data_IF_504349649959
#
_entry.id   IF_504349649959
#
_cell.length_a   1.000
_cell.length_b   1.000
_cell.length_c   1.000
_cell.angle_alpha   90.00
_cell.angle_beta   90.00
_cell.angle_gamma   90.00
#
_symmetry.space_group_name_H-M   'P 1'
#
loop_
_entity.id
_entity.type
_entity.pdbx_description
1 polymer ?
#
# COMPACT_ATOMS: atom_id res chain seq x y z
N UNK A 1 5.86 -3.94 2.60
CA UNK A 1 4.92 -2.69 1.38
C UNK A 1 5.42 -1.39 1.41
N UNK A 2 5.61 -1.03 -0.57
CA UNK A 2 6.22 0.10 -0.21
C UNK A 2 5.10 1.08 0.10
N UNK A 3 5.77 2.69 0.17
CA UNK A 3 5.30 3.70 0.06
C UNK A 3 4.42 4.05 -1.31
N UNK A 4 4.81 3.78 -2.52
CA UNK A 4 4.07 3.63 -3.63
C UNK A 4 2.51 3.07 -4.02
N UNK A 5 2.89 2.07 -3.24
CA UNK A 5 1.01 1.41 -3.55
C UNK A 5 0.13 1.76 -2.56
N UNK A 6 0.69 2.95 -0.92
CA UNK A 6 -0.55 3.70 -0.71
C UNK A 6 -0.80 4.75 -1.07
N UNK A 7 0.31 5.33 -1.86
CA UNK A 7 0.05 6.61 -2.43
C UNK A 7 -0.87 6.43 -3.76
N UNK A 8 -0.91 5.24 -4.61
CA UNK A 8 -1.55 5.04 -5.63
C UNK A 8 -2.98 4.78 -5.05
N UNK A 9 -2.67 4.18 -3.85
CA UNK A 9 -4.34 4.15 -3.84
C UNK A 9 -5.00 5.24 -3.00
N UNK A 10 -4.33 5.70 -2.28
CA UNK A 10 -4.94 7.41 -2.24
C UNK A 10 -5.45 8.16 -2.76
N UNK A 11 -4.37 8.30 -4.51
CA UNK A 11 -4.60 9.31 -5.22
C UNK A 11 -5.75 8.87 -5.85
N UNK A 12 -5.86 7.29 -6.06
CA UNK A 12 -7.35 6.66 -6.43
C UNK A 12 -8.75 7.06 -6.17
N UNK A 13 -8.20 7.10 -4.44
CA UNK A 13 -9.26 7.87 -3.83
C UNK A 13 -9.93 8.85 -3.88
N UNK A 14 -9.21 9.91 -3.97
CA UNK A 14 -8.96 11.65 -4.11
C UNK A 14 -9.60 11.60 -6.09
N UNK A 15 -9.33 10.95 -6.34
CA UNK A 15 -9.28 11.14 -8.00
C UNK A 15 -10.95 11.13 -8.21
N UNK A 16 -11.90 9.89 -7.35
CA UNK A 16 -12.97 9.91 -6.79
C UNK A 16 -13.59 10.60 -6.35
N UNK A 17 -13.64 11.23 -5.79
CA UNK A 17 -13.35 12.62 -4.79
C UNK A 17 -13.81 13.83 -5.79
N UNK A 18 -12.93 14.26 -5.95
CA UNK A 18 -12.31 15.37 -6.73
C UNK A 18 -13.45 15.92 -8.10
N UNK A 19 -13.64 14.15 -8.29
CA UNK A 19 -14.55 14.42 -9.74
C UNK A 19 -14.49 15.59 -10.45
N UNK A 20 -13.29 15.95 -11.05
CA UNK A 20 -13.64 16.93 -12.12
C UNK A 20 -13.38 18.74 -11.74
N UNK A 21 -13.07 18.29 -10.11
CA UNK A 21 -13.38 20.01 -9.23
C UNK A 21 -11.61 20.05 -8.90
N UNK A 22 -10.78 19.76 -9.67
CA UNK A 22 -8.83 20.53 -9.07
C UNK A 22 -8.66 21.15 -8.33
N UNK A 23 -9.65 22.32 -8.38
CA UNK A 23 -9.25 23.52 -7.48
C UNK A 23 -9.76 23.15 -5.95
N UNK A 24 -10.23 22.38 -5.55
CA UNK A 24 -10.76 21.77 -4.09
C UNK A 24 -10.14 20.83 -3.96
N UNK A 25 -8.80 20.37 -4.42
CA UNK A 25 -8.09 19.44 -3.93
C UNK A 25 -7.88 19.17 -2.55
N UNK A 26 -7.35 20.47 -1.90
CA UNK A 26 -6.95 20.54 -0.49
C UNK A 26 -8.00 20.12 0.64
N UNK A 27 -9.14 20.42 0.12
CA UNK A 27 -10.96 20.64 0.60
C UNK A 27 -10.51 18.67 0.99
N UNK A 28 -10.77 18.13 -0.26
CA UNK A 28 -11.48 16.58 -0.41
C UNK A 28 -10.06 16.06 0.05
N UNK A 29 -8.68 16.21 0.35
CA UNK A 29 -7.82 15.75 0.98
C UNK A 29 -8.48 15.02 2.82
N UNK A 30 -8.26 15.40 3.52
CA UNK A 30 -8.85 14.72 4.31
C UNK A 30 -9.76 13.55 4.30
N UNK A 31 -10.85 14.22 3.88
CA UNK A 31 -12.17 12.63 3.11
C UNK A 31 -11.21 11.71 2.92
N UNK A 32 -10.34 11.92 1.86
CA UNK A 32 -9.61 11.02 1.02
C UNK A 32 -8.98 9.91 1.89
N UNK A 33 -8.37 10.43 2.62
CA UNK A 33 -7.27 10.40 3.75
C UNK A 33 -8.24 9.61 5.21
N UNK A 34 -9.45 9.74 5.51
CA UNK A 34 -10.30 9.56 6.07
C UNK A 34 -10.51 8.14 5.36
N UNK A 35 -11.42 8.24 4.05
CA UNK A 35 -11.87 6.88 3.33
C UNK A 35 -10.74 5.75 3.77
N UNK A 36 -9.09 6.56 3.03
CA UNK A 36 -8.55 5.46 3.38
C UNK A 36 -8.21 4.78 4.24
N UNK A 37 -8.28 4.96 5.56
CA UNK A 37 -7.88 4.52 7.12
C UNK A 37 -8.91 3.54 7.50
N UNK A 38 -10.38 4.09 7.02
CA UNK A 38 -11.38 3.17 7.51
C UNK A 38 -11.62 2.27 6.36
N UNK A 39 -11.37 2.33 5.07
CA UNK A 39 -11.36 1.01 4.54
C UNK A 39 -10.76 -0.58 4.34
N UNK A 40 -11.28 -1.24 4.52
CA UNK A 40 -10.71 -2.84 4.56
C UNK A 40 -10.12 -3.21 3.09
N UNK A 41 -8.24 -3.28 3.43
CA UNK A 41 -7.56 -3.50 2.21
C UNK A 41 -8.07 -5.17 1.56
N UNK A 42 -7.94 -5.15 0.04
CA UNK A 42 -8.85 -6.28 -0.15
C UNK A 42 -8.04 -7.50 0.17
N UNK A 43 -6.47 -7.16 0.27
CA UNK A 43 -5.51 -8.22 0.72
C UNK A 43 -5.54 -9.13 2.13
N UNK A 44 -5.69 -8.00 3.00
CA UNK A 44 -5.53 -7.94 4.48
C UNK A 44 -7.01 -8.03 5.47
N UNK A 45 -8.00 -7.79 4.45
CA UNK A 45 -9.81 -7.56 5.01
C UNK A 45 -9.73 -6.46 6.23
N UNK A 46 -8.84 -5.61 6.83
CA UNK A 46 -8.56 -5.29 7.20
C UNK A 46 -8.26 -4.12 7.43
N UNK A 47 -8.87 -2.94 7.91
CA UNK A 47 -8.77 -0.82 7.44
C UNK A 47 -7.40 -0.96 8.29
N UNK A 48 -6.45 -0.01 8.09
CA UNK A 48 -5.42 0.64 8.27
C UNK A 48 -5.58 1.21 10.08
N UNK A 49 -6.82 1.76 9.87
CA UNK A 49 -7.67 2.38 11.47
C UNK A 49 -7.57 0.50 12.58
N UNK A 50 -7.79 -0.41 12.25
CA UNK A 50 -8.39 -1.56 13.12
C UNK A 50 -6.96 -2.08 13.08
N UNK A 51 -5.89 -2.14 12.48
CA UNK A 51 -4.64 -2.47 12.84
C UNK A 51 -3.69 -1.91 13.77
N UNK A 52 -4.16 -0.50 13.87
CA UNK A 52 -3.44 0.78 14.49
C UNK A 52 -4.18 0.62 16.23
N UNK A 53 -5.06 1.15 15.89
CA UNK A 53 -6.34 0.46 17.19
C UNK A 53 -6.96 -0.70 17.74
N UNK A 54 -6.73 -1.62 17.12
CA UNK A 54 -7.30 -2.73 17.41
C UNK A 54 -9.30 -2.93 17.41
N UNK A 55 -9.30 -1.87 17.40
CA UNK A 55 -11.09 -1.43 16.72
C UNK A 55 -11.91 -1.35 15.74
N UNK A 56 -12.75 -1.22 15.38
CA UNK A 56 -13.43 -1.05 14.26
C UNK A 56 -13.68 0.68 14.24
N UNK A 57 -13.26 1.28 12.92
CA UNK A 57 -13.59 2.42 13.05
C UNK A 57 -15.17 2.75 13.30
N UNK A 58 -15.97 3.75 14.26
CA UNK A 58 -17.00 4.24 13.88
C UNK A 58 -17.27 4.88 12.84
N UNK A 59 -17.71 4.03 11.50
CA UNK A 59 -18.13 4.72 10.03
C UNK A 59 -19.61 5.41 9.79
N UNK A 60 -19.49 6.85 9.62
CA UNK A 60 -20.67 7.42 9.44
C UNK A 60 -21.36 6.51 8.67
N UNK A 61 -21.12 5.79 7.53
CA UNK A 61 -22.01 4.80 6.99
C UNK A 61 -23.19 3.13 7.67
N UNK A 62 -21.98 3.42 8.74
CA UNK A 62 -22.53 1.94 9.75
C UNK A 62 -23.28 2.66 10.75
N UNK A 63 -24.48 2.11 10.44
CA UNK A 63 -26.13 2.66 10.83
C UNK A 63 -25.89 1.06 12.78
N UNK A 64 -24.93 1.16 13.26
CA UNK A 64 -24.76 0.41 14.54
C UNK A 64 -23.66 1.10 15.30
N UNK A 65 -24.86 1.89 16.69
CA UNK A 65 -24.27 2.41 18.22
C UNK A 65 -23.67 3.34 18.08
N UNK A 66 -24.20 4.52 18.69
CA UNK A 66 -23.41 5.49 18.90
C UNK A 66 -22.84 5.44 20.26
N UNK A 67 -22.82 4.17 20.61
CA UNK A 67 -22.28 4.22 22.09
C UNK A 67 -21.22 3.88 22.20
N UNK A 68 -20.26 4.63 23.17
CA UNK A 68 -18.70 4.63 23.47
C UNK A 68 -18.59 3.23 23.44
N UNK A 69 -17.67 2.35 22.80
CA UNK A 69 -17.18 0.98 22.63
C UNK A 69 -16.21 1.40 23.96
N UNK A 70 -16.72 1.24 25.31
CA UNK A 70 -15.59 1.25 26.49
C UNK A 70 -15.47 -0.54 25.82
N UNK A 71 -14.45 -0.79 25.33
CA UNK A 71 -13.21 -1.91 25.28
C UNK A 71 -12.35 -2.19 25.92
N UNK A 72 -12.55 -2.91 27.34
CA UNK A 72 -11.33 -3.04 28.11
C UNK A 72 -10.02 -3.21 27.16
N UNK A 73 -8.79 -2.29 27.63
CA UNK A 73 -7.58 -2.10 27.17
C UNK A 73 -6.90 -3.39 26.90
N UNK A 74 -7.13 -4.52 27.89
CA UNK A 74 -6.48 -5.79 27.81
C UNK A 74 -6.71 -6.33 25.98
N UNK A 75 -8.34 -6.52 25.99
CA UNK A 75 -9.04 -7.55 24.57
C UNK A 75 -8.26 -6.86 23.28
N UNK A 76 -8.41 -5.30 23.55
CA UNK A 76 -7.83 -4.74 22.46
C UNK A 76 -6.31 -4.85 22.04
N UNK A 77 -5.44 -4.78 23.00
CA UNK A 77 -4.15 -5.60 23.14
C UNK A 77 -4.32 -6.97 21.91
N UNK A 78 -5.00 -7.76 22.55
CA UNK A 78 -5.38 -9.14 22.39
C UNK A 78 -5.53 -9.19 21.24
N UNK A 79 -6.29 -8.55 20.49
CA UNK A 79 -7.27 -8.42 19.05
C UNK A 79 -6.31 -7.64 18.53
N UNK A 80 -5.57 -6.38 18.20
CA UNK A 80 -4.34 -6.04 18.05
C UNK A 80 -3.15 -7.12 17.67
N UNK A 81 -3.02 -8.00 18.27
CA UNK A 81 -1.84 -8.86 18.10
C UNK A 81 -2.10 -10.11 17.14
N UNK A 82 -3.14 -10.31 17.44
CA UNK A 82 -4.15 -11.34 16.36
C UNK A 82 -4.07 -10.89 14.97
N UNK A 83 -4.70 -9.39 14.91
CA UNK A 83 -4.77 -8.79 13.60
C UNK A 83 -3.59 -8.56 12.90
N UNK A 84 -2.78 -8.35 13.73
CA UNK A 84 -0.77 -8.46 13.22
C UNK A 84 -0.41 -9.59 12.84
N UNK A 85 -0.70 -11.20 13.47
CA UNK A 85 -0.03 -12.33 12.89
C UNK A 85 -0.86 -12.46 11.95
N UNK A 86 -2.04 -11.93 11.94
CA UNK A 86 -2.86 -12.93 10.35
C UNK A 86 -2.24 -12.04 9.30
N UNK A 87 -2.15 -10.47 9.36
CA UNK A 87 -1.47 -9.76 8.70
C UNK A 87 0.26 -10.29 7.87
N UNK A 88 0.48 -10.66 8.71
CA UNK A 88 2.01 -11.31 8.55
C UNK A 88 1.93 -12.75 7.95
N UNK A 89 1.01 -13.56 8.14
CA UNK A 89 0.73 -14.60 7.66
C UNK A 89 0.04 -14.28 6.19
N UNK A 90 -1.09 -13.34 6.09
CA UNK A 90 -1.47 -13.23 5.10
C UNK A 90 -0.59 -12.54 3.57
N UNK A 91 0.08 -11.88 4.49
CA UNK A 91 1.66 -11.53 3.56
C UNK A 91 2.65 -12.11 3.00
N UNK A 92 2.66 -13.46 3.71
CA UNK A 92 3.69 -14.28 3.55
C UNK A 92 3.43 -15.24 2.39
N UNK A 93 2.04 -15.38 2.45
CA UNK A 93 1.62 -16.56 1.89
C UNK A 93 1.19 -15.70 0.21
N UNK A 94 0.98 -14.27 0.35
CA UNK A 94 0.97 -13.50 -0.83
C UNK A 94 2.16 -13.48 -1.93
N UNK A 95 2.99 -13.12 -0.97
CA UNK A 95 4.61 -13.11 -1.89
C UNK A 95 5.18 -14.29 -2.40
N UNK A 96 4.83 -15.50 -1.46
CA UNK A 96 4.90 -17.06 -1.82
C UNK A 96 4.10 -17.10 -3.36
N UNK A 97 2.80 -16.88 -3.58
CA UNK A 97 1.97 -16.79 -4.68
C UNK A 97 3.08 -15.87 -6.10
N UNK A 98 2.87 -14.37 -5.11
CA UNK A 98 3.57 -13.59 -6.41
C UNK A 98 4.79 -14.14 -6.65
N UNK A 99 5.93 -14.70 -5.84
CA UNK A 99 7.00 -15.44 -6.37
C UNK A 99 7.28 -16.42 -7.48
N UNK A 100 5.95 -17.52 -6.89
CA UNK A 100 5.76 -18.78 -7.72
C UNK A 100 5.26 -18.07 -9.36
N UNK A 101 4.41 -17.07 -9.44
CA UNK A 101 3.97 -16.67 -10.58
C UNK A 101 5.35 -15.44 -11.65
N UNK A 102 6.22 -15.33 -11.09
CA UNK A 102 7.29 -14.69 -11.60
C UNK A 102 7.98 -15.67 -12.67
N UNK A 103 7.53 -15.48 -14.29
CA UNK A 103 8.43 -16.03 -15.16
C UNK A 103 9.76 -16.32 -14.38
N UNK A 104 10.00 -17.75 -14.64
CA UNK A 104 11.80 -17.68 -13.58
C UNK A 104 12.55 -17.86 -15.31
N UNK A 105 12.96 -16.88 -15.22
CA UNK A 105 14.31 -16.42 -16.33
C UNK A 105 14.89 -16.34 -15.54
N UNK A 106 16.30 -15.85 -15.18
CA UNK A 106 17.99 -16.02 -14.74
C UNK A 106 17.38 -15.19 -13.52
N UNK A 107 18.08 -16.08 -12.37
CA UNK A 107 17.22 -15.49 -11.26
C UNK A 107 17.89 -14.07 -10.99
N UNK A 108 17.12 -13.31 -10.12
CA UNK A 108 17.40 -11.91 -9.79
C UNK A 108 18.54 -11.33 -9.55
N UNK A 109 19.55 -12.80 -8.88
CA UNK A 109 20.88 -12.29 -8.29
C UNK A 109 21.51 -13.35 -8.75
N UNK A 110 21.57 -13.74 -9.84
CA UNK A 110 22.28 -14.22 -10.97
C UNK A 110 23.60 -13.62 -11.32
N UNK A 111 23.78 -12.40 -11.12
CA UNK A 111 25.03 -11.70 -11.49
C UNK A 111 26.48 -12.27 -11.15
N UNK A 112 27.22 -12.71 -11.46
CA UNK A 112 28.41 -13.27 -10.91
C UNK A 112 29.18 -11.66 -11.05
N UNK A 113 30.55 -11.78 -10.31
CA UNK A 113 31.45 -11.18 -9.94
C UNK A 113 32.33 -11.44 -11.16
N UNK A 114 32.15 -10.35 -12.17
CA UNK A 114 33.15 -10.08 -13.22
C UNK A 114 32.56 -9.97 -14.94
N UNK A 115 30.59 -10.15 -14.27
CA UNK A 115 29.91 -10.26 -15.57
C UNK A 115 30.20 -8.81 -16.06
N UNK A 116 30.15 -8.64 -17.49
CA UNK A 116 29.76 -7.12 -17.74
C UNK A 116 27.75 -7.00 -17.76
N UNK A 117 27.82 -5.48 -17.02
CA UNK A 117 26.40 -5.48 -17.16
C UNK A 117 26.05 -3.79 -17.28
N UNK A 118 24.96 -3.75 -17.94
CA UNK A 118 24.99 -2.27 -18.15
C UNK A 118 23.82 -1.88 -17.21
N UNK A 119 23.95 -0.48 -17.11
CA UNK A 119 23.52 0.24 -15.84
C UNK A 119 21.97 0.90 -16.81
N UNK A 120 20.85 0.67 -16.30
CA UNK A 120 19.86 1.63 -16.71
C UNK A 120 20.52 3.59 -16.41
N UNK A 121 19.89 4.22 -17.75
CA UNK A 121 20.17 5.29 -17.48
C UNK A 121 18.80 5.57 -16.79
N UNK A 122 18.99 6.93 -15.71
CA UNK A 122 17.85 7.51 -14.91
C UNK A 122 17.30 8.68 -15.85
N UNK A 123 16.22 9.19 -16.07
CA UNK A 123 15.40 9.96 -17.09
C UNK A 123 16.53 11.85 -16.81
N UNK A 124 16.56 11.96 -15.84
CA UNK A 124 17.37 13.10 -15.32
C UNK A 124 19.27 13.19 -16.17
N UNK A 125 19.27 11.81 -16.41
CA UNK A 125 20.78 11.64 -17.06
C UNK A 125 20.72 11.79 -18.89
N UNK A 126 19.39 11.55 -19.45
CA UNK A 126 19.32 11.46 -20.55
C UNK A 126 19.13 13.20 -21.06
N UNK A 127 19.74 13.60 -22.05
CA UNK A 127 19.81 15.15 -22.67
C UNK A 127 18.61 14.68 -23.41
N UNK A 128 18.50 13.92 -24.41
CA UNK A 128 17.83 13.78 -25.44
C UNK A 128 16.41 12.42 -25.42
N UNK A 129 15.30 12.18 -25.70
CA UNK A 129 14.27 11.08 -25.76
C UNK A 129 14.59 9.73 -26.48
N UNK A 130 16.01 10.46 -27.96
CA UNK A 130 16.41 9.28 -28.21
C UNK A 130 18.07 8.62 -27.65
N UNK A 131 18.43 9.12 -26.85
CA UNK A 131 19.90 8.75 -26.33
C UNK A 131 19.29 7.80 -25.40
N UNK A 132 20.37 6.72 -25.57
CA UNK A 132 20.71 5.19 -25.36
C UNK A 132 20.17 4.67 -23.98
N UNK A 133 19.28 4.01 -23.48
CA UNK A 133 18.97 3.96 -22.39
C UNK A 133 20.13 3.34 -21.18
N UNK A 134 20.78 2.88 -22.00
CA UNK A 134 22.12 2.10 -20.98
C UNK A 134 23.35 2.95 -21.13
N UNK A 135 24.10 2.37 -19.79
CA UNK A 135 25.54 3.02 -19.63
C UNK A 135 26.24 1.73 -19.47
N UNK A 136 27.76 1.85 -20.06
CA UNK A 136 28.33 0.80 -19.91
C UNK A 136 28.77 0.15 -21.57
N UNK A 137 29.77 -0.26 -21.71
CA UNK A 137 30.12 -1.12 -22.89
C UNK A 137 29.91 -2.56 -22.62
#
# INVERSE_FOLDING_TARGET
MGWQRTNQTLVGKLAKLVDGKWQELNEFLPYAIYAYRVSPRKMTKASPFELLYGRRANNMCDKFNDEPIQEENGLLVERLNYLREKLINEEKKIREIEIGKVKRGRAVNDIEVGEYVRRRKLESERENKLDYKFDGV
#
